data_IF_649209662530
#
_entry.id   IF_649209662530
#
_cell.length_a   1.000
_cell.length_b   1.000
_cell.length_c   1.000
_cell.angle_alpha   90.00
_cell.angle_beta   90.00
_cell.angle_gamma   90.00
#
_symmetry.space_group_name_H-M   'P 1'
#
loop_
_entity.id
_entity.type
_entity.pdbx_description
1 polymer ?
#
# COMPACT_ATOMS: atom_id res chain seq x y z
N UNK A 1 -4.03 2.74 -16.93
CA UNK A 1 -3.98 2.36 -16.00
C UNK A 1 -5.32 2.14 -15.38
N UNK A 2 -5.29 0.89 -14.60
CA UNK A 2 -6.56 0.25 -13.81
C UNK A 2 -6.34 0.51 -12.99
N UNK A 3 -7.45 0.99 -12.20
CA UNK A 3 -7.86 0.86 -10.92
C UNK A 3 -8.00 -0.16 -9.94
N UNK A 4 -7.08 -0.66 -8.84
CA UNK A 4 -7.72 -1.73 -8.70
C UNK A 4 -6.72 -1.59 -7.47
N UNK A 5 -7.62 -2.64 -6.37
CA UNK A 5 -7.27 -3.00 -4.92
C UNK A 5 -5.68 -4.40 -5.37
N UNK A 6 -4.75 -3.40 -4.68
CA UNK A 6 -3.55 -4.41 -4.24
C UNK A 6 -3.10 -4.58 -3.25
N UNK A 7 -2.70 -6.07 -2.97
CA UNK A 7 -2.07 -5.99 -1.56
C UNK A 7 -0.82 -5.87 -1.23
N UNK A 8 -0.83 -4.99 -0.35
CA UNK A 8 0.64 -4.45 0.01
C UNK A 8 1.14 -5.09 1.65
N UNK A 9 2.31 -5.61 1.53
CA UNK A 9 3.05 -6.15 3.05
C UNK A 9 3.40 -5.00 3.55
N UNK A 10 3.29 -4.43 5.09
CA UNK A 10 4.00 -3.38 5.40
C UNK A 10 4.32 -4.29 6.92
N UNK A 11 5.68 -3.99 7.44
CA UNK A 11 6.35 -4.39 8.34
C UNK A 11 6.50 -3.67 9.18
N UNK A 12 5.43 -3.46 10.39
CA UNK A 12 5.38 -2.40 11.69
C UNK A 12 6.64 -2.47 12.66
N UNK A 13 7.20 -1.18 12.94
CA UNK A 13 8.28 -1.29 13.97
C UNK A 13 8.51 -2.24 15.00
N UNK A 14 7.49 -2.66 15.60
CA UNK A 14 6.98 -3.66 16.32
C UNK A 14 7.37 -4.91 15.67
N UNK A 15 7.95 -5.48 14.41
CA UNK A 15 8.44 -6.37 13.93
C UNK A 15 7.06 -7.29 13.23
N UNK A 16 6.04 -6.69 13.76
CA UNK A 16 4.71 -7.30 13.39
C UNK A 16 4.21 -7.00 11.21
N UNK A 17 4.10 -8.39 10.36
CA UNK A 17 4.43 -8.33 9.33
C UNK A 17 2.19 -7.94 9.32
N UNK A 18 1.74 -7.13 8.66
CA UNK A 18 0.32 -6.80 7.83
C UNK A 18 0.19 -6.71 6.72
N UNK A 19 -1.18 -7.65 6.17
CA UNK A 19 -1.12 -7.19 4.91
C UNK A 19 -1.74 -6.97 4.80
N UNK A 20 -2.51 -5.92 3.98
CA UNK A 20 -3.53 -4.95 3.55
C UNK A 20 -3.59 -4.28 2.32
N UNK A 21 -4.94 -4.77 1.85
CA UNK A 21 -5.51 -4.12 0.64
C UNK A 21 -5.66 -2.95 0.44
N UNK A 22 -5.39 -1.92 -0.68
CA UNK A 22 -5.43 -0.77 -0.91
C UNK A 22 -5.44 -0.33 -2.50
N UNK A 23 -6.40 0.59 -2.30
CA UNK A 23 -6.74 0.76 -3.83
C UNK A 23 -5.41 1.91 -4.68
N UNK A 24 -4.93 0.73 -5.48
CA UNK A 24 -3.51 1.73 -6.62
C UNK A 24 -4.05 1.37 -8.36
N UNK A 25 -3.46 2.64 -8.52
CA UNK A 25 -3.26 2.69 -10.11
C UNK A 25 -2.46 1.66 -11.12
N UNK A 26 -2.21 0.77 -11.14
CA UNK A 26 -1.34 0.15 -11.87
C UNK A 26 -1.43 -0.03 -13.15
N UNK A 27 -0.20 -0.19 -13.65
CA UNK A 27 -0.28 -0.10 -15.18
C UNK A 27 -0.04 -1.07 -15.61
N UNK A 28 -0.87 -1.16 -16.53
CA UNK A 28 -1.10 -2.13 -17.74
C UNK A 28 -0.02 -2.67 -18.40
N UNK A 29 0.70 -1.84 -19.09
CA UNK A 29 1.71 -1.98 -19.71
C UNK A 29 3.23 -2.80 -18.75
N UNK A 30 3.52 -1.96 -18.10
CA UNK A 30 4.74 -1.98 -17.00
C UNK A 30 4.71 -2.83 -15.84
N UNK A 31 3.36 -2.85 -15.73
CA UNK A 31 2.80 -3.49 -14.14
C UNK A 31 3.26 -2.54 -12.58
N UNK A 32 3.39 -0.91 -12.89
CA UNK A 32 3.84 -0.59 -11.74
C UNK A 32 2.63 0.38 -11.18
N UNK A 33 3.05 -0.01 -9.79
CA UNK A 33 1.34 0.70 -8.87
C UNK A 33 1.63 1.92 -8.34
N UNK A 34 1.23 2.90 -8.05
CA UNK A 34 1.32 4.18 -8.13
C UNK A 34 -0.77 4.46 -7.11
N UNK A 35 0.20 4.93 -5.78
CA UNK A 35 -1.17 4.98 -4.88
C UNK A 35 -1.03 6.44 -4.56
N UNK A 36 -2.31 7.03 -4.31
CA UNK A 36 -2.63 7.94 -3.93
C UNK A 36 -2.02 8.50 -2.86
N UNK A 37 -1.40 9.79 -2.61
CA UNK A 37 -1.26 10.47 -1.13
C UNK A 37 -1.86 9.91 0.14
N UNK A 38 -3.31 9.91 0.03
CA UNK A 38 -4.31 9.10 0.97
C UNK A 38 -3.59 7.85 1.87
N UNK A 39 -3.58 6.80 0.78
CA UNK A 39 -3.04 5.84 0.61
C UNK A 39 -1.52 5.50 1.23
N UNK A 40 -0.47 6.48 1.33
CA UNK A 40 0.54 7.05 1.44
C UNK A 40 0.50 6.58 2.80
N UNK A 41 0.08 7.94 3.26
CA UNK A 41 -0.24 8.18 4.97
C UNK A 41 -1.15 7.22 5.40
N UNK A 42 -2.36 6.33 5.43
CA UNK A 42 -2.75 5.30 6.14
C UNK A 42 -1.75 4.62 5.91
N UNK A 43 -0.72 4.22 5.01
CA UNK A 43 0.15 2.67 5.20
C UNK A 43 1.74 3.07 6.76
N UNK A 44 1.66 4.67 6.00
CA UNK A 44 2.72 4.94 6.91
C UNK A 44 2.60 5.20 8.60
N UNK A 45 0.76 5.38 8.99
CA UNK A 45 0.54 5.69 10.24
C UNK A 45 0.20 3.93 10.55
N UNK A 46 0.22 3.27 9.88
CA UNK A 46 0.26 1.76 10.11
C UNK A 46 1.14 1.46 10.44
N UNK A 47 2.44 1.45 9.84
CA UNK A 47 3.86 1.30 9.80
C UNK A 47 4.24 2.18 11.20
N UNK A 48 3.99 3.07 11.95
CA UNK A 48 4.54 3.86 12.71
C UNK A 48 3.67 3.92 13.70
N UNK A 49 2.49 3.83 13.52
CA UNK A 49 1.30 3.67 15.05
C UNK A 49 1.48 2.28 16.20
N UNK A 50 2.86 2.71 16.48
CA UNK A 50 3.23 1.60 17.97
C UNK A 50 2.91 2.45 19.28
#
# INVERSE_FOLDING_TARGET
MVYKNTEVEIQKADGKRVSLRVPAYVCDTCGEAYYKPEVSRKLDRIAYSG
#
